data_IF_582047910042
#
_entry.id   IF_582047910042
#
_cell.length_a   1.000
_cell.length_b   1.000
_cell.length_c   1.000
_cell.angle_alpha   90.00
_cell.angle_beta   90.00
_cell.angle_gamma   90.00
#
_symmetry.space_group_name_H-M   'P 1'
#
loop_
_entity.id
_entity.type
_entity.pdbx_description
1 polymer ?
#
# COMPACT_ATOMS: atom_id res chain seq x y z
N UNK A 1 -0.62 0.68 -19.25
CA UNK A 1 0.13 0.57 -17.52
C UNK A 1 0.20 -0.99 -17.12
N UNK A 2 1.39 -1.67 -16.64
CA UNK A 2 1.41 -2.66 -15.67
C UNK A 2 0.39 -2.50 -14.82
N UNK A 3 -0.47 -3.28 -14.40
CA UNK A 3 -1.13 -4.26 -12.75
C UNK A 3 -0.40 -4.69 -11.91
N UNK A 4 -0.24 -4.56 -10.58
CA UNK A 4 1.09 -4.93 -9.76
C UNK A 4 -0.03 -4.98 -8.43
N UNK A 5 0.80 -5.91 -7.82
CA UNK A 5 0.33 -6.25 -5.76
C UNK A 5 0.98 -5.64 -4.99
N UNK A 6 0.93 -4.82 -4.40
CA UNK A 6 1.48 -3.80 -3.40
C UNK A 6 2.03 -4.85 -2.08
N UNK A 7 3.15 -5.45 -2.37
CA UNK A 7 4.09 -6.39 -1.34
C UNK A 7 4.75 -5.65 0.05
N UNK A 8 4.87 -4.57 0.02
CA UNK A 8 5.87 -3.70 0.88
C UNK A 8 5.25 -2.73 0.73
N UNK A 9 4.91 -1.91 1.73
CA UNK A 9 5.08 -0.10 2.41
C UNK A 9 5.68 0.03 3.48
N UNK A 10 7.09 0.77 2.93
CA UNK A 10 7.81 1.18 4.03
C UNK A 10 8.06 3.04 4.01
N UNK A 11 7.53 4.01 4.71
CA UNK A 11 7.70 5.59 4.35
C UNK A 11 6.87 5.70 2.98
N UNK A 12 7.47 6.34 2.06
CA UNK A 12 6.85 6.45 1.10
C UNK A 12 7.16 5.77 -0.32
N UNK A 13 7.85 4.76 -0.11
CA UNK A 13 8.37 3.71 -1.09
C UNK A 13 7.69 2.27 -0.98
N UNK A 14 7.21 1.96 -1.91
CA UNK A 14 6.60 1.03 -2.14
C UNK A 14 7.05 -0.31 -3.24
N UNK A 15 7.38 -1.41 -2.34
CA UNK A 15 7.56 -2.58 -3.43
C UNK A 15 6.29 -3.12 -4.24
N UNK A 16 6.10 -3.62 -5.38
CA UNK A 16 4.65 -3.50 -6.18
C UNK A 16 5.60 -4.87 -6.95
N UNK A 17 5.04 -6.00 -6.85
CA UNK A 17 5.26 -7.19 -7.87
C UNK A 17 4.16 -7.24 -9.09
N UNK A 18 4.92 -7.27 -10.02
CA UNK A 18 4.09 -6.95 -11.26
C UNK A 18 3.70 -8.57 -11.97
N UNK A 19 3.20 -8.39 -12.74
CA UNK A 19 1.98 -10.19 -13.16
C UNK A 19 3.49 -11.12 -13.60
N UNK A 20 4.33 -11.07 -14.52
CA UNK A 20 5.79 -11.56 -14.00
C UNK A 20 6.34 -12.31 -12.95
N UNK A 21 6.28 -11.42 -12.23
CA UNK A 21 6.35 -12.06 -10.44
C UNK A 21 7.50 -10.89 -9.84
N UNK A 22 7.86 -9.76 -11.20
CA UNK A 22 9.23 -9.32 -10.25
C UNK A 22 8.88 -8.19 -9.10
N UNK A 23 9.80 -7.86 -8.83
CA UNK A 23 9.97 -6.53 -7.97
C UNK A 23 9.67 -5.48 -8.32
N UNK A 24 9.62 -4.37 -8.51
CA UNK A 24 9.41 -2.99 -8.63
C UNK A 24 9.56 -2.08 -7.41
N UNK A 25 10.75 -1.26 -6.80
CA UNK A 25 10.19 -0.20 -6.25
C UNK A 25 9.31 0.96 -6.75
N UNK A 26 8.64 1.40 -6.28
CA UNK A 26 8.09 2.43 -6.77
C UNK A 26 7.53 3.76 -5.44
N UNK A 27 6.82 4.24 -5.95
CA UNK A 27 6.50 5.78 -4.96
C UNK A 27 5.34 6.27 -5.66
N UNK A 28 4.73 6.33 -4.83
CA UNK A 28 3.00 7.02 -5.14
C UNK A 28 2.85 8.43 -5.90
N UNK A 29 2.30 8.85 -6.84
CA UNK A 29 2.26 9.69 -7.72
C UNK A 29 1.77 11.15 -6.98
N UNK A 30 2.31 12.21 -6.68
CA UNK A 30 1.40 13.10 -6.31
C UNK A 30 -0.20 13.11 -6.10
N UNK A 31 -0.99 13.06 -7.16
CA UNK A 31 -2.21 12.76 -7.34
C UNK A 31 -3.08 12.01 -6.59
N UNK A 32 -2.49 10.95 -6.42
CA UNK A 32 -3.09 9.88 -5.33
C UNK A 32 -3.08 10.03 -4.17
N UNK A 33 -2.34 11.01 -3.26
CA UNK A 33 -2.25 11.26 -1.97
C UNK A 33 -3.36 12.36 -1.96
N UNK A 34 -4.03 13.32 -2.77
CA UNK A 34 -4.71 13.88 -3.02
C UNK A 34 -6.77 13.46 -3.14
N UNK A 35 -6.82 12.56 -3.20
CA UNK A 35 -8.32 11.56 -3.62
C UNK A 35 -8.63 11.45 -2.19
N UNK A 36 -8.86 12.13 -1.45
CA UNK A 36 -9.93 12.58 -0.28
C UNK A 36 -9.30 11.61 0.89
N UNK A 37 -8.16 10.99 1.13
CA UNK A 37 -7.97 9.86 1.84
C UNK A 37 -7.26 11.09 3.41
N UNK A 38 -8.19 10.65 4.19
CA UNK A 38 -7.75 11.32 5.70
C UNK A 38 -6.70 10.47 5.85
N UNK A 39 -5.81 9.59 5.54
CA UNK A 39 -4.87 8.67 5.91
C UNK A 39 -3.18 9.79 5.69
N UNK A 40 -2.40 9.34 6.28
CA UNK A 40 -0.94 9.67 5.78
C UNK A 40 -0.04 8.37 5.03
N UNK A 41 -0.98 8.02 5.02
CA UNK A 41 -0.37 6.69 3.42
C UNK A 41 -1.69 6.55 2.88
N UNK A 42 -1.97 6.34 1.89
CA UNK A 42 -3.09 6.47 0.87
C UNK A 42 -2.95 4.55 0.38
N UNK A 43 -1.99 4.07 0.53
CA UNK A 43 -1.84 2.76 -0.02
C UNK A 43 -1.17 2.01 1.35
N UNK A 44 -1.58 0.47 0.69
CA UNK A 44 -1.64 -0.15 1.95
C UNK A 44 -1.04 -1.78 0.80
N UNK A 45 -0.70 -2.38 2.49
CA UNK A 45 0.00 -4.20 1.86
C UNK A 45 -1.01 -5.01 1.00
N UNK A 46 -1.38 -5.34 -0.04
CA UNK A 46 -2.76 -5.83 -0.51
C UNK A 46 -2.90 -5.51 -1.58
N UNK A 47 -2.83 -3.86 -1.85
CA UNK A 47 -3.37 -3.25 -2.91
C UNK A 47 -3.04 -3.44 -4.18
N UNK A 48 -3.87 -3.19 -5.04
CA UNK A 48 -4.05 -3.15 -6.19
C UNK A 48 -3.88 -2.18 -7.26
N UNK A 49 -2.70 -2.45 -8.23
CA UNK A 49 -2.29 -0.97 -8.52
C UNK A 49 -2.00 -0.55 -9.95
N UNK A 50 -2.05 0.12 -10.41
CA UNK A 50 -1.46 0.32 -11.86
C UNK A 50 -0.01 1.37 -11.32
N UNK A 51 0.77 0.69 -11.79
CA UNK A 51 2.39 1.81 -12.11
C UNK A 51 2.99 1.90 -13.41
N UNK A 52 4.04 2.82 -13.32
CA UNK A 52 5.01 3.33 -14.39
C UNK A 52 6.51 2.59 -13.92
N UNK A 53 6.93 1.85 -14.39
CA UNK A 53 8.55 1.11 -13.90
C UNK A 53 9.15 1.92 -14.72
N UNK A 54 9.85 2.53 -13.23
CA UNK A 54 11.24 3.39 -14.11
C UNK A 54 11.21 5.06 -14.50
N UNK A 55 9.85 5.36 -13.88
CA UNK A 55 9.09 6.50 -14.29
C UNK A 55 9.46 7.50 -13.48
N UNK A 56 9.91 7.44 -12.08
CA UNK A 56 11.13 9.19 -11.44
C UNK A 56 12.21 8.57 -10.86
N UNK A 57 12.90 9.47 -11.02
CA UNK A 57 14.64 9.42 -10.36
C UNK A 57 14.39 10.04 -9.21
N UNK A 58 14.65 9.34 -8.21
CA UNK A 58 14.92 10.09 -6.57
C UNK A 58 16.17 9.39 -6.10
N UNK A 59 16.58 11.29 -6.33
CA UNK A 59 18.11 10.63 -5.79
C UNK A 59 19.02 10.50 -6.73
N UNK A 60 19.59 9.12 -6.98
CA UNK A 60 20.49 8.53 -7.95
C UNK A 60 19.65 7.31 -8.87
N UNK A 61 18.57 6.83 -8.33
CA UNK A 61 17.57 5.54 -8.20
C UNK A 61 16.76 5.91 -9.18
N UNK A 62 16.70 5.33 -10.15
CA UNK A 62 15.16 5.22 -10.63
C UNK A 62 14.27 4.46 -10.30
N UNK A 63 13.01 4.61 -9.94
CA UNK A 63 11.98 3.88 -9.45
C UNK A 63 10.78 4.17 -10.29
N UNK A 64 9.67 3.03 -10.18
CA UNK A 64 8.07 3.14 -10.36
C UNK A 64 7.59 4.29 -9.93
N UNK A 65 6.70 4.44 -10.50
CA UNK A 65 5.50 5.50 -9.94
C UNK A 65 4.48 4.73 -10.34
N UNK A 66 3.46 4.62 -8.66
CA UNK A 66 2.10 4.16 -8.73
C UNK A 66 0.99 5.57 -9.42
N UNK A 67 0.28 5.03 -10.42
CA UNK A 67 -0.38 6.08 -11.12
C UNK A 67 -2.20 5.66 -10.40
N UNK A 68 -2.39 4.29 -10.34
CA UNK A 68 -3.84 4.70 -9.77
C UNK A 68 -3.92 3.38 -8.64
N UNK A 69 -4.93 3.02 -7.72
CA UNK A 69 -5.62 2.63 -6.76
C UNK A 69 -6.67 1.54 -7.33
N UNK A 70 -6.61 0.13 -7.70
CA UNK A 70 -7.96 0.22 -7.81
C UNK A 70 -9.06 -0.20 -6.16
N UNK A 71 -10.47 -0.71 -6.51
CA UNK A 71 -11.03 -0.62 -4.98
C UNK A 71 -10.48 -1.78 -4.58
N UNK A 72 -10.68 -1.63 -2.96
CA UNK A 72 -11.13 -2.56 -2.30
C UNK A 72 -11.74 -4.03 -2.18
N UNK A 73 -11.46 -5.14 -2.13
CA UNK A 73 -12.69 -5.80 -1.68
C UNK A 73 -13.03 -5.80 -0.56
N UNK A 74 -11.93 -5.71 0.87
CA UNK A 74 -12.11 -5.64 2.05
C UNK A 74 -10.89 -4.95 2.55
N UNK A 75 -10.75 -4.32 3.75
CA UNK A 75 -9.38 -3.75 4.54
C UNK A 75 -9.37 -4.05 5.82
N UNK A 76 -8.26 -4.30 6.53
CA UNK A 76 -8.12 -3.49 8.12
C UNK A 76 -7.64 -2.72 8.17
N UNK A 77 -8.49 -2.04 9.20
CA UNK A 77 -8.24 -0.73 9.44
C UNK A 77 -7.95 -0.35 11.21
N UNK A 78 -6.60 0.21 11.54
CA UNK A 78 -6.47 0.74 13.01
C UNK A 78 -7.25 2.28 12.98
N UNK A 79 -7.55 2.54 14.00
CA UNK A 79 -8.09 3.42 14.31
C UNK A 79 -7.59 4.26 15.73
N UNK A 80 -6.69 5.03 15.34
CA UNK A 80 -5.93 6.00 16.52
C UNK A 80 -6.54 6.09 18.01
N UNK A 81 -6.68 5.95 19.09
CA UNK A 81 -6.92 6.09 20.38
C UNK A 81 -7.28 7.63 20.53
N UNK A 82 -6.42 8.24 20.12
CA UNK A 82 -6.36 10.30 20.42
C UNK A 82 -6.57 10.73 19.01
N UNK A 83 -6.71 10.39 18.18
CA UNK A 83 -7.20 11.04 16.89
C UNK A 83 -8.32 10.09 16.61
N UNK A 84 -9.86 10.83 16.90
CA UNK A 84 -10.85 9.74 15.91
C UNK A 84 -11.02 9.83 15.04
N UNK A 85 -10.56 10.94 13.95
CA UNK A 85 -10.71 11.28 12.38
C UNK A 85 -10.14 10.43 11.42
N UNK A 86 -8.57 10.14 12.08
CA UNK A 86 -7.39 9.57 11.01
C UNK A 86 -7.88 7.60 10.74
N UNK A 87 -8.34 7.24 9.78
CA UNK A 87 -8.58 5.50 10.06
C UNK A 87 -7.51 5.22 9.23
N UNK A 88 -6.59 4.33 9.62
CA UNK A 88 -5.27 3.94 9.00
C UNK A 88 -5.59 2.14 8.20
N UNK A 89 -5.52 2.27 7.01
CA UNK A 89 -5.13 0.81 6.42
C UNK A 89 -4.12 0.57 6.52
N UNK A 90 -4.32 -0.89 7.20
CA UNK A 90 -3.10 -1.58 7.66
C UNK A 90 -2.53 -2.77 6.21
N UNK A 91 -3.71 -3.72 5.69
CA UNK A 91 -4.01 -4.42 4.84
C UNK A 91 -5.58 -4.32 4.00
N UNK A 92 -5.05 -4.92 2.64
CA UNK A 92 -6.60 -5.03 1.95
C UNK A 92 -6.21 -6.27 1.14
N UNK A 93 -7.53 -6.54 0.65
CA UNK A 93 -7.57 -7.29 -0.28
C UNK A 93 -7.44 -9.08 0.42
N UNK A 94 -7.62 -9.09 1.48
CA UNK A 94 -6.93 -10.19 2.69
C UNK A 94 -8.13 -11.68 1.99
N UNK A 95 -7.93 -12.57 1.83
CA UNK A 95 -8.58 -14.32 2.16
C UNK A 95 -9.09 -14.46 3.36
N UNK A 96 -8.00 -14.39 4.07
CA UNK A 96 -7.94 -14.88 5.45
C UNK A 96 -7.20 -14.31 6.40
N UNK A 97 -7.66 -14.34 7.57
CA UNK A 97 -7.41 -13.91 9.15
C UNK A 97 -6.81 -15.06 10.06
N UNK A 98 -5.66 -14.72 10.15
CA UNK A 98 -5.23 -15.97 11.29
C UNK A 98 -5.07 -15.19 12.52
N UNK A 99 -5.72 -15.80 13.68
CA UNK A 99 -5.87 -14.99 14.95
C UNK A 99 -5.00 -15.84 15.84
N UNK A 100 -3.17 -15.65 16.57
CA UNK A 100 -3.05 -16.53 17.60
C UNK A 100 -3.16 -15.95 18.38
N UNK A 101 -3.38 -17.15 19.68
CA UNK A 101 -3.56 -16.22 20.97
C UNK A 101 -2.76 -17.25 21.94
N UNK A 102 -2.30 -17.05 23.13
CA UNK A 102 -1.97 -17.90 24.18
C UNK A 102 -2.71 -17.84 25.55
N UNK A 103 -2.31 -18.65 26.27
CA UNK A 103 -3.54 -19.00 27.22
C UNK A 103 -2.42 -18.41 28.34
N UNK A 104 -1.18 -19.14 27.95
CA UNK A 104 -0.03 -18.67 29.49
C UNK A 104 0.24 -17.25 29.21
N UNK A 105 0.57 -16.23 30.41
CA UNK A 105 0.89 -14.87 30.18
C UNK A 105 -0.27 -14.45 29.09
N UNK A 106 -1.27 -14.13 29.35
CA UNK A 106 -1.84 -13.87 28.29
C UNK A 106 -2.11 -12.06 28.33
#
# INVERSE_FOLDING_TARGET
MPTGLLMRSTGSRYTVRGADGTLHECIAKGKLRIKGFSSTNPLAVGDVVDFEPAAETVGNELVGAITHLHDRRNYLVRKSVNLSHHKHVIASNMDQCLVLVTVARP
#
